data_IF_760639542051
#
_entry.id   IF_760639542051
#
_cell.length_a   1.000
_cell.length_b   1.000
_cell.length_c   1.000
_cell.angle_alpha   90.00
_cell.angle_beta   90.00
_cell.angle_gamma   90.00
#
_symmetry.space_group_name_H-M   'P 1'
#
loop_
_entity.id
_entity.type
_entity.pdbx_description
1 polymer ?
#
# COMPACT_ATOMS: atom_id res chain seq x y z
N UNK A 1 10.06 9.12 18.50
CA UNK A 1 8.53 8.59 18.67
C UNK A 1 7.69 9.25 20.16
N UNK A 2 7.21 9.56 20.22
CA UNK A 2 6.23 9.83 21.69
C UNK A 2 5.94 8.35 21.89
N UNK A 3 5.64 8.37 23.43
CA UNK A 3 5.03 7.47 24.20
C UNK A 3 3.59 7.93 24.39
N UNK A 4 2.61 7.12 23.94
CA UNK A 4 0.90 6.89 23.69
C UNK A 4 1.10 5.63 24.36
N UNK A 5 -0.41 5.60 25.85
CA UNK A 5 -0.81 5.14 26.57
C UNK A 5 -2.49 4.99 25.94
N UNK A 6 -2.65 3.84 25.30
CA UNK A 6 -3.89 3.45 24.75
C UNK A 6 -3.73 2.06 25.25
N UNK A 7 -5.26 1.82 25.34
CA UNK A 7 -5.91 0.55 25.90
C UNK A 7 -6.39 -0.41 23.89
N UNK A 8 -5.21 -1.95 23.90
CA UNK A 8 -5.78 -2.30 22.84
C UNK A 8 -5.97 -3.86 23.13
N UNK A 9 -7.06 -4.40 22.01
CA UNK A 9 -7.32 -6.21 22.22
C UNK A 9 -6.03 -6.52 22.13
N UNK A 10 -5.26 -7.53 23.38
CA UNK A 10 -4.16 -8.44 23.43
C UNK A 10 -4.21 -9.37 22.11
N UNK A 11 -5.42 -9.67 22.35
CA UNK A 11 -6.01 -10.97 21.36
C UNK A 11 -5.57 -10.60 19.65
N UNK A 12 -5.98 -9.36 19.19
CA UNK A 12 -6.00 -8.85 18.01
C UNK A 12 -4.34 -8.36 17.79
N UNK A 13 -3.65 -7.69 18.92
CA UNK A 13 -2.88 -8.22 18.76
C UNK A 13 -1.53 -9.04 18.35
N UNK A 14 -2.51 -10.16 19.05
CA UNK A 14 -0.91 -11.29 18.93
C UNK A 14 -1.52 -11.55 17.88
N UNK A 15 -2.63 -12.08 17.18
CA UNK A 15 -3.02 -11.87 15.77
C UNK A 15 -2.28 -11.22 14.83
N UNK A 16 -2.34 -10.20 14.94
CA UNK A 16 -1.53 -9.36 14.26
C UNK A 16 -0.02 -9.24 14.23
N UNK A 17 0.33 -9.70 15.61
CA UNK A 17 2.05 -10.08 15.70
C UNK A 17 2.40 -11.55 14.67
N UNK A 18 1.64 -12.54 14.76
CA UNK A 18 1.88 -13.52 14.52
C UNK A 18 1.62 -13.30 12.61
N UNK A 19 0.99 -12.04 11.92
CA UNK A 19 0.53 -12.09 10.55
C UNK A 19 1.67 -11.42 9.72
N UNK A 20 2.22 -10.68 10.98
CA UNK A 20 3.30 -9.57 10.37
C UNK A 20 4.69 -10.29 11.00
N UNK A 21 4.95 -11.41 11.40
CA UNK A 21 6.16 -11.60 12.07
C UNK A 21 6.88 -11.08 12.96
N UNK A 22 6.07 -10.04 14.00
CA UNK A 22 6.56 -9.15 14.82
C UNK A 22 6.79 -9.76 16.22
N UNK A 23 8.19 -9.04 16.78
CA UNK A 23 8.18 -10.03 18.19
C UNK A 23 7.83 -8.79 19.61
N UNK A 24 7.97 -7.78 19.13
CA UNK A 24 7.03 -7.54 20.01
C UNK A 24 6.08 -6.10 19.78
N UNK A 25 5.61 -5.96 20.65
CA UNK A 25 4.10 -5.30 20.79
C UNK A 25 4.38 -3.93 20.18
N UNK A 26 5.52 -3.17 20.37
CA UNK A 26 5.53 -2.14 19.73
C UNK A 26 6.04 -1.95 17.72
N UNK A 27 6.71 -3.24 18.00
CA UNK A 27 7.15 -3.47 16.45
C UNK A 27 5.54 -3.63 15.63
N UNK A 28 4.93 -4.52 16.00
CA UNK A 28 3.54 -4.88 15.37
C UNK A 28 2.55 -3.61 15.33
N UNK A 29 2.44 -2.96 16.49
CA UNK A 29 1.72 -1.59 16.12
C UNK A 29 2.58 -0.91 14.77
N UNK A 30 3.71 -0.62 14.82
CA UNK A 30 4.01 0.48 14.31
C UNK A 30 4.16 -0.06 12.58
N UNK A 31 4.33 -1.13 12.61
CA UNK A 31 4.64 -2.07 11.50
C UNK A 31 3.05 -2.09 10.95
N UNK A 32 2.15 -1.87 12.00
CA UNK A 32 0.66 -2.54 10.81
C UNK A 32 0.03 -1.15 10.62
N UNK A 33 0.40 0.00 11.49
CA UNK A 33 0.11 1.61 10.91
C UNK A 33 0.76 1.83 9.77
N UNK A 34 2.32 1.36 9.16
CA UNK A 34 2.95 1.39 8.29
C UNK A 34 2.02 0.69 7.43
N UNK A 35 1.82 -0.49 7.22
CA UNK A 35 1.09 -1.52 6.04
C UNK A 35 -0.26 -0.97 5.96
N UNK A 36 -0.94 -0.37 6.68
CA UNK A 36 -2.05 0.55 6.28
C UNK A 36 -1.93 2.01 5.15
N UNK A 37 -1.35 2.14 5.50
CA UNK A 37 -0.82 3.60 5.00
C UNK A 37 -0.10 2.80 3.26
N UNK A 38 0.58 2.32 3.37
CA UNK A 38 0.76 1.87 2.27
C UNK A 38 -0.10 0.86 1.12
N UNK A 39 -1.34 0.45 1.91
CA UNK A 39 -2.28 -0.35 1.29
C UNK A 39 -3.05 0.82 0.90
N UNK A 40 -3.34 2.09 1.85
CA UNK A 40 -4.12 3.15 1.25
C UNK A 40 -3.69 4.30 0.17
N UNK A 41 -2.14 4.31 0.21
CA UNK A 41 -1.57 4.43 -0.89
C UNK A 41 -1.46 3.82 -2.19
N UNK A 42 -1.69 2.44 -2.03
CA UNK A 42 -1.65 1.94 -3.26
C UNK A 42 -3.20 2.18 -4.11
N UNK A 43 -3.99 1.86 -3.27
CA UNK A 43 -5.44 1.91 -3.68
C UNK A 43 -5.76 3.68 -4.52
N UNK A 44 -5.36 4.71 -3.71
CA UNK A 44 -5.16 5.46 -4.07
C UNK A 44 -4.57 6.25 -5.59
N UNK A 45 -3.12 5.33 -5.31
CA UNK A 45 -2.47 5.20 -7.24
C UNK A 45 -3.28 4.70 -8.13
N UNK A 46 -4.01 3.52 -7.33
CA UNK A 46 -4.92 2.64 -8.69
C UNK A 46 -5.92 3.56 -9.41
N UNK A 47 -7.10 4.26 -8.19
CA UNK A 47 -7.57 5.07 -8.42
C UNK A 47 -7.59 6.28 -9.21
N UNK A 48 -6.37 7.11 -9.23
CA UNK A 48 -5.83 8.12 -10.22
C UNK A 48 -5.28 7.52 -11.88
N UNK A 49 -4.99 6.31 -11.67
CA UNK A 49 -4.57 5.51 -12.88
C UNK A 49 -5.62 5.60 -13.74
N UNK A 50 -6.60 5.04 -13.06
CA UNK A 50 -8.18 4.58 -13.63
C UNK A 50 -8.51 5.97 -13.81
N UNK A 51 -8.65 7.25 -13.04
CA UNK A 51 -8.93 8.53 -13.67
C UNK A 51 -8.04 8.86 -14.85
N UNK A 52 -6.82 8.86 -15.06
CA UNK A 52 -6.08 9.09 -15.84
C UNK A 52 -5.95 8.40 -17.20
N UNK A 53 -6.64 7.11 -17.40
CA UNK A 53 -6.74 6.50 -18.41
C UNK A 53 -7.98 6.73 -18.89
N UNK A 54 -9.02 7.04 -18.04
CA UNK A 54 -10.09 7.89 -18.62
C UNK A 54 -10.04 8.84 -18.99
N UNK A 55 -9.50 10.05 -19.07
CA UNK A 55 -9.46 11.58 -19.63
C UNK A 55 -8.13 11.35 -20.79
N UNK A 56 -7.87 9.86 -21.29
CA UNK A 56 -7.48 9.31 -22.31
C UNK A 56 -5.33 10.06 -22.32
N UNK A 57 -4.75 10.15 -20.68
CA UNK A 57 -3.68 10.13 -20.74
C UNK A 57 -2.28 9.08 -21.43
N UNK A 58 -3.28 7.53 -21.67
CA UNK A 58 -2.54 6.92 -22.32
C UNK A 58 -2.88 6.70 -23.90
N UNK A 59 -1.63 7.36 -24.74
CA UNK A 59 -1.92 6.99 -26.11
C UNK A 59 -1.34 5.56 -26.39
N UNK A 60 -2.83 4.85 -25.96
CA UNK A 60 -2.40 3.10 -26.82
C UNK A 60 -2.25 2.72 -27.96
N UNK A 61 -2.52 4.16 -28.64
CA UNK A 61 -1.81 3.93 -30.50
C UNK A 61 -0.78 3.98 -30.28
N UNK A 62 -0.12 4.77 -30.06
CA UNK A 62 1.80 4.71 -30.03
C UNK A 62 1.92 3.77 -29.36
N UNK A 63 1.41 3.29 -28.18
CA UNK A 63 1.79 1.75 -27.66
C UNK A 63 2.11 0.66 -28.42
N UNK A 64 0.88 0.62 -29.59
CA UNK A 64 -0.05 -0.03 -29.83
C UNK A 64 1.17 -0.18 -31.32
N UNK A 65 2.05 0.79 -31.31
CA UNK A 65 3.43 0.88 -32.25
C UNK A 65 4.64 -0.11 -32.40
N UNK A 66 4.33 -1.47 -32.82
CA UNK A 66 5.42 -2.05 -32.17
C UNK A 66 6.79 -1.96 -33.42
N UNK A 67 6.71 -1.20 -34.59
CA UNK A 67 7.68 -0.79 -35.24
C UNK A 67 9.14 0.10 -34.49
N UNK A 68 8.51 0.60 -33.69
CA UNK A 68 9.76 1.07 -32.75
C UNK A 68 10.64 0.12 -31.87
N UNK A 69 9.77 -0.99 -31.79
CA UNK A 69 10.25 -1.96 -30.46
C UNK A 69 11.66 -2.61 -30.96
N UNK A 70 12.47 -2.56 -29.90
CA UNK A 70 13.28 -2.85 -30.06
C UNK A 70 15.29 -2.54 -31.75
N UNK A 71 15.25 -1.42 -31.15
CA UNK A 71 16.35 -0.88 -32.79
C UNK A 71 17.99 -1.03 -31.50
#
# INVERSE_FOLDING_TARGET
MARTVIDIDDELLDQVAKTLGTKSKKETVNTALAEILEIHRRALALTRLREAAAEGAFDLELLGDKRNYRR
#
